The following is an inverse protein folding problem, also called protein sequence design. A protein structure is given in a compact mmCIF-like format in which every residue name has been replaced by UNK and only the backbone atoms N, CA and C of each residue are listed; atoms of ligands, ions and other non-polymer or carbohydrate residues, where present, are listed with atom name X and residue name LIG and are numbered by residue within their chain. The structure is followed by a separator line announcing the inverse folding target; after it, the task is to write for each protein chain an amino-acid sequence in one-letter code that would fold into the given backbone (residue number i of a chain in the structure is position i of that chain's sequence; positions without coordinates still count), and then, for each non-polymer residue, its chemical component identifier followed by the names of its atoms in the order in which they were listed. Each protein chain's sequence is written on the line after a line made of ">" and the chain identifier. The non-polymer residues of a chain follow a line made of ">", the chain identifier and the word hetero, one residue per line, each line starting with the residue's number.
data_IF_692366929886
#
_entry.id   IF_692366929886
#
_cell.length_a   1.000
_cell.length_b   1.000
_cell.length_c   1.000
_cell.angle_alpha   90.00
_cell.angle_beta   90.00
_cell.angle_gamma   90.00
#
_symmetry.space_group_name_H-M   'P 1'
#
loop_
_entity.id
_entity.type
_entity.pdbx_description
1 polymer ?
#
# COMPACT_ATOMS: atom_id res chain seq x y z
N UNK A 1 51.86 -27.64 6.79
CA UNK A 1 50.68 -27.47 7.35
C UNK A 1 50.22 -26.64 6.25
N UNK A 2 49.02 -27.75 5.67
CA UNK A 2 48.19 -26.73 4.34
C UNK A 2 46.59 -26.57 5.49
N UNK A 3 46.00 -25.20 5.11
CA UNK A 3 44.79 -24.66 5.21
C UNK A 3 43.85 -25.74 4.84
N UNK A 4 42.95 -26.34 4.67
CA UNK A 4 41.59 -26.55 4.57
C UNK A 4 41.33 -25.53 3.64
N UNK A 5 40.27 -25.69 2.31
CA UNK A 5 39.48 -24.29 1.54
C UNK A 5 38.24 -25.13 1.89
N UNK A 6 37.40 -24.09 2.59
CA UNK A 6 36.14 -24.17 3.04
C UNK A 6 35.25 -24.18 1.97
N UNK A 7 34.88 -25.12 1.33
CA UNK A 7 33.54 -25.32 0.75
C UNK A 7 32.72 -24.37 0.38
N UNK A 8 32.43 -23.97 -0.83
CA UNK A 8 31.70 -23.46 -1.58
C UNK A 8 30.00 -23.80 -1.19
N UNK A 9 29.57 -22.88 -0.07
CA UNK A 9 27.76 -23.39 0.30
C UNK A 9 26.74 -22.84 -1.50
N UNK A 10 27.10 -23.48 -2.34
CA UNK A 10 26.28 -23.19 -3.60
C UNK A 10 24.34 -23.25 -2.89
N UNK A 11 23.99 -22.45 -2.24
CA UNK A 11 22.59 -22.18 -2.42
C UNK A 11 21.91 -22.25 -3.74
N UNK A 12 20.55 -23.25 -3.68
CA UNK A 12 20.29 -24.23 -4.50
C UNK A 12 19.78 -23.13 -5.85
N UNK A 13 19.99 -23.39 -7.16
CA UNK A 13 19.96 -22.31 -8.15
C UNK A 13 18.37 -22.29 -8.73
N UNK A 14 17.47 -21.67 -7.70
CA UNK A 14 15.99 -21.57 -7.92
C UNK A 14 15.65 -20.15 -7.19
N UNK A 15 16.21 -19.22 -8.48
CA UNK A 15 15.30 -17.79 -8.59
C UNK A 15 16.20 -17.26 -9.33
N UNK A 16 16.18 -17.45 -10.60
CA UNK A 16 17.00 -16.35 -11.70
C UNK A 16 15.59 -15.87 -12.42
N UNK A 17 14.52 -16.02 -12.19
CA UNK A 17 13.31 -14.94 -12.26
C UNK A 17 13.16 -13.44 -11.49
N UNK A 18 13.87 -13.01 -12.48
CA UNK A 18 14.03 -11.51 -11.42
C UNK A 18 12.77 -11.15 -10.89
N UNK A 19 12.85 -11.10 -9.20
CA UNK A 19 12.12 -10.30 -8.53
C UNK A 19 10.59 -9.44 -9.59
N UNK A 20 9.68 -10.38 -9.34
CA UNK A 20 7.97 -9.94 -9.73
C UNK A 20 8.24 -7.71 -9.72
N UNK A 21 7.95 -7.73 -10.77
CA UNK A 21 8.28 -5.60 -11.21
C UNK A 21 6.86 -5.35 -11.92
N UNK A 22 5.84 -4.34 -11.01
CA UNK A 22 5.43 -3.29 -11.97
C UNK A 22 5.33 -2.06 -12.35
N UNK A 23 5.58 -2.03 -13.21
CA UNK A 23 5.89 -0.92 -14.14
C UNK A 23 4.53 0.24 -14.38
N UNK A 24 4.76 1.73 -13.45
CA UNK A 24 3.61 2.32 -13.25
C UNK A 24 3.89 3.36 -13.92
N UNK A 25 2.80 3.39 -15.07
CA UNK A 25 2.76 4.72 -16.43
C UNK A 25 1.89 5.93 -15.69
N UNK A 26 2.27 6.84 -15.17
CA UNK A 26 1.10 8.42 -14.82
C UNK A 26 0.85 9.12 -16.33
N UNK A 27 0.12 9.44 -16.51
CA UNK A 27 -0.93 10.19 -17.49
C UNK A 27 -1.27 11.41 -16.84
N UNK A 28 -0.97 12.00 -16.45
CA UNK A 28 -1.61 13.31 -15.71
C UNK A 28 -2.12 14.28 -16.31
N UNK A 29 -2.06 13.98 -17.54
CA UNK A 29 -3.03 14.93 -18.86
C UNK A 29 -4.42 14.24 -18.04
N UNK A 30 -4.53 13.25 -18.47
CA UNK A 30 -5.95 12.60 -18.23
C UNK A 30 -6.20 11.72 -16.63
N UNK A 31 -5.59 11.84 -15.71
CA UNK A 31 -5.34 12.31 -14.17
C UNK A 31 -5.08 10.70 -13.77
N UNK A 32 -4.87 9.78 -14.50
CA UNK A 32 -4.73 8.42 -14.73
C UNK A 32 -3.60 7.64 -14.39
N UNK A 33 -3.13 6.49 -13.81
CA UNK A 33 -1.65 5.98 -14.15
C UNK A 33 -2.54 4.28 -14.72
N UNK A 34 -1.55 3.94 -15.22
CA UNK A 34 -1.49 2.49 -16.28
C UNK A 34 -0.31 1.50 -15.32
N UNK A 35 -1.08 0.25 -14.80
CA UNK A 35 -0.03 -0.33 -13.75
C UNK A 35 0.09 -1.48 -14.77
N UNK A 36 1.14 -2.02 -15.06
CA UNK A 36 1.54 -3.00 -16.51
C UNK A 36 2.65 -4.24 -15.60
N UNK A 37 3.04 -4.99 -16.00
CA UNK A 37 3.60 -6.37 -15.66
C UNK A 37 4.21 -6.58 -17.20
N UNK A 38 5.48 -7.29 -16.57
CA UNK A 38 5.25 -7.82 -17.70
C UNK A 38 5.62 -9.35 -17.67
N UNK A 39 4.79 -9.98 -18.74
CA UNK A 39 4.53 -11.60 -18.93
C UNK A 39 6.31 -12.26 -19.22
N UNK A 40 5.49 -13.92 -19.31
CA UNK A 40 6.96 -14.39 -19.79
C UNK A 40 7.63 -14.34 -21.15
N UNK A 41 7.02 -13.68 -21.96
CA UNK A 41 7.06 -13.71 -23.34
C UNK A 41 8.01 -12.27 -23.56
N UNK A 42 8.14 -11.24 -22.03
CA UNK A 42 8.56 -10.26 -22.13
C UNK A 42 7.43 -8.64 -22.22
N UNK A 43 6.42 -8.87 -22.86
CA UNK A 43 5.27 -8.15 -23.47
C UNK A 43 4.40 -7.31 -22.30
N UNK A 44 4.54 -6.25 -22.22
CA UNK A 44 3.67 -5.38 -21.16
C UNK A 44 2.47 -6.04 -20.94
N UNK A 45 2.01 -6.48 -20.06
CA UNK A 45 0.75 -6.70 -19.93
C UNK A 45 -0.01 -5.49 -19.06
N UNK A 46 -0.96 -4.52 -19.34
CA UNK A 46 -1.84 -3.91 -18.41
C UNK A 46 -3.06 -4.98 -16.98
N UNK A 47 -2.46 -4.80 -15.87
CA UNK A 47 -3.35 -5.49 -14.86
C UNK A 47 -3.96 -4.46 -13.91
N UNK A 48 -3.67 -3.07 -13.76
CA UNK A 48 -4.59 -1.78 -13.27
C UNK A 48 -4.99 -0.73 -13.51
N UNK A 49 -5.63 -0.13 -13.46
CA UNK A 49 -5.76 1.59 -13.53
C UNK A 49 -6.07 2.26 -12.83
N UNK A 50 -5.46 2.99 -12.95
CA UNK A 50 -5.85 4.16 -11.02
C UNK A 50 -6.09 5.60 -12.02
N UNK A 51 -7.42 5.66 -11.31
CA UNK A 51 -7.95 7.09 -11.60
C UNK A 51 -7.98 7.94 -10.57
N UNK A 52 -7.37 9.13 -10.48
CA UNK A 52 -6.75 10.41 -10.07
C UNK A 52 -8.32 11.32 -9.75
N UNK A 53 -8.58 11.49 -8.92
CA UNK A 53 -10.01 12.68 -8.31
C UNK A 53 -9.03 13.83 -7.93
N UNK A 54 -9.14 14.84 -8.45
CA UNK A 54 -8.56 15.88 -7.98
C UNK A 54 -9.30 16.81 -6.81
N UNK A 55 -11.05 17.17 -7.25
CA UNK A 55 -11.70 17.34 -6.49
C UNK A 55 -12.66 17.11 -5.30
N UNK A 56 -12.43 15.45 -5.44
CA UNK A 56 -13.48 14.42 -4.47
C UNK A 56 -12.68 13.22 -4.00
N UNK A 57 -12.27 13.08 -2.57
CA UNK A 57 -12.56 11.63 -2.43
C UNK A 57 -13.40 10.68 -2.33
N UNK A 58 -12.21 9.49 -2.88
CA UNK A 58 -11.45 9.24 -2.44
C UNK A 58 -10.29 9.57 -3.49
N UNK A 59 -9.23 10.11 -3.40
CA UNK A 59 -8.11 10.93 -4.48
C UNK A 59 -7.41 9.58 -5.78
N UNK A 60 -7.88 8.98 -4.96
CA UNK A 60 -6.97 7.66 -6.20
C UNK A 60 -8.18 6.52 -5.76
N UNK A 61 -7.90 5.86 -6.86
CA UNK A 61 -8.94 4.52 -7.15
C UNK A 61 -8.57 4.05 -7.92
N UNK A 62 -8.50 2.34 -8.00
CA UNK A 62 -7.37 1.60 -8.44
C UNK A 62 -8.71 0.65 -8.94
N UNK A 63 -8.52 0.14 -10.39
CA UNK A 63 -9.28 -0.39 -10.97
C UNK A 63 -8.38 -2.01 -11.66
N UNK A 64 -8.73 -3.36 -11.93
CA UNK A 64 -8.86 -4.06 -12.70
C UNK A 64 -8.47 -3.49 -13.76
N UNK A 65 -7.51 -4.13 -14.45
CA UNK A 65 -7.47 -3.21 -16.29
C UNK A 65 -8.67 -3.86 -17.15
N UNK A 66 -8.58 -5.48 -16.48
CA UNK A 66 -10.30 -5.89 -17.42
C UNK A 66 -11.04 -5.65 -17.04
N UNK A 67 -12.13 -4.61 -16.16
CA UNK A 67 -12.44 -4.69 -15.33
C UNK A 67 -12.51 -3.38 -14.60
N UNK A 68 -13.39 -2.01 -15.31
CA UNK A 68 -12.91 -0.59 -14.95
C UNK A 68 -14.46 -0.32 -13.89
N UNK A 69 -14.90 -1.29 -14.00
CA UNK A 69 -16.22 -1.02 -12.95
C UNK A 69 -16.15 -1.29 -11.62
N UNK A 70 -14.94 -2.36 -11.42
CA UNK A 70 -14.67 -2.94 -10.34
C UNK A 70 -13.68 -2.03 -9.44
N UNK A 71 -13.77 -1.83 -8.18
CA UNK A 71 -12.88 -1.08 -7.29
C UNK A 71 -12.10 -2.39 -6.26
N UNK A 72 -10.59 -2.59 -6.38
CA UNK A 72 -10.04 -3.24 -5.73
C UNK A 72 -9.33 -2.60 -4.46
N UNK A 73 -9.58 -0.63 -4.63
CA UNK A 73 -8.94 -0.59 -3.38
C UNK A 73 -9.31 0.88 -3.77
N UNK A 74 -8.89 2.10 -2.61
CA UNK A 74 -8.99 3.42 -2.94
C UNK A 74 -7.93 4.34 -1.97
N UNK A 75 -7.21 4.95 -2.52
CA UNK A 75 -6.02 6.23 -1.32
C UNK A 75 -7.11 7.55 -1.41
N UNK A 76 -6.79 7.90 -0.38
CA UNK A 76 -7.81 9.34 0.18
C UNK A 76 -6.53 10.09 0.56
N UNK A 77 -6.41 11.47 0.05
CA UNK A 77 -5.01 12.27 0.68
C UNK A 77 -5.71 13.37 1.51
N UNK A 78 -4.86 14.07 2.27
CA UNK A 78 -5.50 14.97 3.50
C UNK A 78 -4.45 16.50 3.06
N UNK A 79 -5.15 17.55 2.61
CA UNK A 79 -4.15 18.32 2.28
C UNK A 79 -3.78 19.30 3.66
N UNK A 80 -4.10 19.07 4.70
CA UNK A 80 -3.37 19.51 6.27
C UNK A 80 -3.35 18.73 7.11
N UNK A 81 -4.01 17.39 6.93
CA UNK A 81 -3.09 16.39 7.26
C UNK A 81 -1.85 15.67 6.55
N UNK A 82 -0.73 15.26 7.28
CA UNK A 82 0.63 14.15 7.20
C UNK A 82 0.01 13.01 7.09
N UNK A 83 -1.12 12.23 7.23
CA UNK A 83 -1.61 11.26 7.01
C UNK A 83 -2.03 10.70 6.01
N UNK A 84 -2.27 9.45 5.27
CA UNK A 84 -3.22 9.16 3.79
C UNK A 84 -4.07 8.05 4.89
N UNK A 85 -5.59 7.96 3.74
CA UNK A 85 -5.99 6.85 4.16
C UNK A 85 -5.89 6.41 2.97
N UNK A 86 -6.42 4.70 3.50
CA UNK A 86 -6.44 3.40 1.85
C UNK A 86 -7.53 3.00 2.19
N UNK A 87 -8.34 2.17 1.09
CA UNK A 87 -9.15 1.26 1.14
C UNK A 87 -8.69 0.01 0.39
N UNK A 88 -8.70 -1.51 0.94
CA UNK A 88 -8.05 -2.50 0.34
C UNK A 88 -9.51 -3.64 0.32
N UNK A 89 -9.88 -3.71 -0.57
CA UNK A 89 -11.07 -5.03 -0.67
C UNK A 89 -12.00 -4.49 0.34
N UNK A 90 -12.28 -3.48 0.67
CA UNK A 90 -13.40 -2.63 1.85
C UNK A 90 -12.77 -2.73 3.17
N UNK A 91 -11.55 -3.15 3.36
CA UNK A 91 -10.71 -2.66 4.73
C UNK A 91 -10.38 -1.13 4.70
N UNK A 92 -10.65 -0.32 5.16
CA UNK A 92 -9.95 0.78 5.75
C UNK A 92 -9.01 0.78 6.69
N UNK A 93 -7.84 1.51 6.11
CA UNK A 93 -6.38 2.00 7.01
C UNK A 93 -5.83 2.83 6.49
N UNK A 94 -4.64 3.48 7.79
CA UNK A 94 -4.38 4.33 7.58
C UNK A 94 -2.40 4.52 7.07
N UNK A 95 -2.39 5.11 6.33
CA UNK A 95 -0.37 5.40 6.52
C UNK A 95 -0.18 6.63 7.22
N UNK A 96 0.05 6.26 8.48
CA UNK A 96 0.20 7.00 9.64
C UNK A 96 1.75 7.61 9.54
N UNK A 97 1.93 8.77 9.73
CA UNK A 97 3.59 9.36 9.46
C UNK A 97 4.03 8.84 10.72
N UNK A 98 5.28 8.12 10.92
CA UNK A 98 5.91 7.89 12.00
C UNK A 98 6.97 9.22 12.62
N UNK A 99 7.07 10.21 11.63
CA UNK A 99 7.72 11.52 11.81
C UNK A 99 7.17 12.66 10.49
N UNK A 100 7.47 13.50 10.69
CA UNK A 100 6.96 14.84 10.36
C UNK A 100 7.79 15.12 9.15
N UNK A 101 8.88 15.73 9.53
CA UNK A 101 9.64 15.84 8.29
C UNK A 101 10.62 14.56 7.59
N UNK A 102 10.79 13.85 8.06
CA UNK A 102 11.20 12.34 7.32
C UNK A 102 10.17 11.79 7.04
N UNK A 103 10.12 11.19 5.32
CA UNK A 103 9.16 10.01 4.65
C UNK A 103 9.57 9.20 5.37
N UNK A 104 8.83 8.60 6.76
CA UNK A 104 8.75 7.08 7.55
C UNK A 104 6.86 7.57 7.65
N UNK A 105 6.39 5.98 7.13
CA UNK A 105 5.25 6.00 7.17
C UNK A 105 4.52 4.28 7.89
N UNK A 106 3.82 4.20 8.36
CA UNK A 106 3.28 2.24 8.93
C UNK A 106 2.12 2.59 8.43
N UNK A 107 2.09 1.45 8.33
CA UNK A 107 0.48 0.28 7.84
C UNK A 107 0.98 -0.61 8.54
N UNK A 108 -1.02 -1.04 8.22
CA UNK A 108 -0.98 -1.97 8.92
C UNK A 108 -1.60 -3.39 8.03
N UNK A 109 -1.22 -4.56 7.78
CA UNK A 109 -0.94 -5.53 6.58
C UNK A 109 -1.42 -6.39 7.13
N UNK A 110 -2.55 -7.24 6.31
CA UNK A 110 -2.83 -8.55 7.26
C UNK A 110 -2.49 -10.13 5.95
N UNK A 111 -1.47 -9.44 5.06
CA UNK A 111 -0.88 -10.54 3.98
C UNK A 111 0.10 -10.75 4.88
N UNK A 112 0.90 -9.56 5.64
CA UNK A 112 2.21 -9.99 6.25
C UNK A 112 2.05 -10.35 7.59
N UNK A 113 0.86 -10.51 8.11
CA UNK A 113 0.16 -11.39 9.29
C UNK A 113 1.58 -12.79 9.30
N UNK A 114 2.33 -13.19 10.56
CA UNK A 114 2.95 -14.10 10.97
C UNK A 114 2.70 -14.23 11.99
N UNK A 115 2.05 -13.77 13.22
CA UNK A 115 1.48 -14.24 14.33
C UNK A 115 -0.09 -14.89 14.43
N UNK A 116 -0.50 -15.86 16.11
CA UNK A 116 -1.45 -16.37 15.94
C UNK A 116 -2.91 -15.57 16.40
N UNK A 117 -3.90 -15.54 15.49
CA UNK A 117 -5.48 -14.31 15.74
C UNK A 117 -5.43 -13.12 14.77
N UNK A 118 -5.06 -13.59 13.63
CA UNK A 118 -5.32 -12.34 12.74
C UNK A 118 -4.86 -11.10 13.45
N UNK A 119 -3.86 -10.70 13.77
CA UNK A 119 -3.59 -9.62 14.08
C UNK A 119 -2.47 -9.55 12.97
N UNK A 120 -2.43 -8.00 12.46
CA UNK A 120 -1.97 -7.45 11.20
C UNK A 120 -0.73 -7.10 11.75
N UNK A 121 0.45 -7.27 10.92
CA UNK A 121 1.79 -6.47 10.48
C UNK A 121 1.48 -5.33 10.14
N UNK A 122 2.32 -4.73 11.26
CA UNK A 122 2.94 -3.54 11.58
C UNK A 122 4.94 -3.16 10.34
N UNK A 123 4.33 -2.76 8.80
CA UNK A 123 4.86 -2.28 8.01
C UNK A 123 5.39 -0.93 8.26
N UNK A 124 6.25 -0.99 7.15
CA UNK A 124 6.95 0.71 7.36
C UNK A 124 7.29 0.61 5.87
N UNK A 125 6.69 1.88 5.65
CA UNK A 125 7.40 3.00 4.04
C UNK A 125 8.79 4.01 4.62
N UNK A 126 9.50 3.38 4.01
CA UNK A 126 10.58 4.82 4.29
C UNK A 126 11.28 4.93 3.06
N UNK A 127 11.70 6.78 3.20
CA UNK A 127 12.55 6.94 1.65
C UNK A 127 13.63 6.88 1.80
N UNK A 128 14.31 6.01 0.92
CA UNK A 128 15.68 6.47 0.50
C UNK A 128 16.08 7.17 -0.83
N UNK A 129 15.45 8.02 -0.76
CA UNK A 129 15.31 9.09 -2.34
C UNK A 129 16.44 9.85 -2.13
N UNK A 130 16.93 9.99 -3.26
CA UNK A 130 18.25 11.26 -3.59
C UNK A 130 17.80 12.72 -4.51
N UNK A 131 18.41 13.09 -4.64
CA UNK A 131 17.63 14.69 -5.57
C UNK A 131 17.15 14.19 -6.96
N UNK A 132 17.46 12.91 -7.09
CA UNK A 132 17.13 12.72 -8.90
C UNK A 132 16.03 11.61 -8.65
N UNK A 133 15.48 10.85 -8.10
CA UNK A 133 14.46 9.76 -7.65
C UNK A 133 13.82 9.97 -6.31
N UNK A 134 12.60 9.17 -6.19
CA UNK A 134 11.52 9.10 -5.36
C UNK A 134 11.80 7.71 -5.16
N UNK A 135 12.49 7.32 -4.34
CA UNK A 135 12.47 5.74 -3.80
C UNK A 135 12.09 5.69 -2.75
N UNK A 136 10.97 4.92 -2.28
CA UNK A 136 10.27 4.14 -1.05
C UNK A 136 10.61 3.37 -1.12
N UNK A 137 11.08 2.51 0.18
CA UNK A 137 11.12 1.10 0.71
C UNK A 137 10.12 0.24 1.71
N UNK A 138 9.20 -0.32 1.13
CA UNK A 138 8.42 -1.01 2.47
C UNK A 138 9.55 -2.33 2.93
N UNK A 139 9.13 -2.18 4.39
CA UNK A 139 9.78 -2.65 5.43
C UNK A 139 9.18 -3.46 6.06
N UNK A 140 8.73 -4.98 6.51
CA UNK A 140 8.13 -5.72 7.15
C UNK A 140 8.45 -5.58 8.72
N UNK A 141 7.63 -6.01 9.41
CA UNK A 141 8.06 -6.28 11.20
C UNK A 141 9.72 -6.24 11.72
N UNK A 142 9.84 -7.22 10.81
CA UNK A 142 11.28 -7.58 11.46
C UNK A 142 12.65 -6.37 10.73
N UNK A 143 11.92 -5.35 9.82
CA UNK A 143 12.70 -3.93 9.24
C UNK A 143 13.40 -4.78 7.91
N UNK A 144 12.84 -6.10 7.48
CA UNK A 144 13.25 -6.62 6.26
C UNK A 144 12.45 -6.30 5.14
N UNK A 145 13.37 -5.49 4.08
CA UNK A 145 12.74 -5.08 2.72
C UNK A 145 11.69 -6.27 2.03
N UNK A 146 10.69 -5.95 1.73
CA UNK A 146 9.91 -6.57 0.96
C UNK A 146 8.90 -5.96 -1.01
N UNK A 147 9.11 -4.70 -0.16
CA UNK A 147 9.21 -3.97 -1.74
C UNK A 147 10.34 -2.61 -1.84
N UNK A 148 10.09 -2.29 -3.11
CA UNK A 148 10.96 -0.93 -3.38
C UNK A 148 10.01 -0.58 -4.78
N UNK A 149 9.09 0.79 -4.33
CA UNK A 149 8.86 1.96 -5.25
C UNK A 149 9.89 3.05 -5.96
N UNK A 150 10.13 2.79 -7.09
CA UNK A 150 10.88 4.17 -7.51
C UNK A 150 10.19 4.82 -8.53
N UNK A 151 10.35 6.08 -8.60
CA UNK A 151 9.71 7.12 -9.69
C UNK A 151 10.94 8.12 -9.92
N UNK A 152 11.28 8.41 -11.02
CA UNK A 152 11.78 9.89 -11.61
C UNK A 152 10.89 10.85 -11.29
N UNK A 153 11.21 11.90 -10.20
CA UNK A 153 10.08 12.87 -9.42
C UNK A 153 10.22 13.67 -10.63
N UNK A 154 11.19 14.12 -11.56
CA UNK A 154 11.47 15.15 -12.27
C UNK A 154 11.31 14.89 -13.97
N UNK A 155 11.65 13.23 -14.26
CA UNK A 155 11.78 13.01 -16.08
C UNK A 155 10.35 12.86 -16.65
N UNK A 156 10.29 13.74 -17.77
CA UNK A 156 9.49 13.70 -18.64
C UNK A 156 8.70 12.18 -18.81
N UNK A 157 9.80 11.58 -18.73
CA UNK A 157 9.11 9.64 -18.96
C UNK A 157 8.65 9.37 -17.53
N UNK A 158 7.41 9.34 -17.22
CA UNK A 158 6.62 9.54 -15.99
C UNK A 158 5.97 7.71 -15.88
N UNK A 159 7.46 7.35 -15.45
CA UNK A 159 7.47 5.71 -15.12
C UNK A 159 8.12 5.61 -13.73
N UNK A 160 7.63 4.92 -13.09
CA UNK A 160 7.80 4.19 -11.67
C UNK A 160 7.47 2.63 -12.23
N UNK A 161 8.22 2.19 -10.99
CA UNK A 161 8.61 0.78 -10.54
C UNK A 161 7.95 0.22 -9.04
N UNK A 162 7.38 -0.74 -9.18
CA UNK A 162 7.19 -1.61 -7.67
C UNK A 162 8.08 -2.54 -8.19
N UNK A 163 9.13 -2.73 -7.27
CA UNK A 163 10.20 -4.19 -7.19
C UNK A 163 9.83 -4.80 -5.84
N UNK A 164 8.86 -6.24 -6.31
CA UNK A 164 8.54 -7.03 -4.86
C UNK A 164 9.31 -7.82 -4.63
N UNK A 165 9.76 -8.12 -3.25
CA UNK A 165 11.14 -8.99 -2.46
C UNK A 165 10.78 -9.59 -1.77
N UNK A 166 11.40 -10.44 -1.03
CA UNK A 166 11.08 -11.39 0.28
C UNK A 166 9.98 -12.44 -0.63
N UNK A 167 9.41 -13.68 0.62
CA UNK A 167 8.84 -14.83 0.30
C UNK A 167 7.57 -14.57 -0.38
N UNK A 168 6.91 -13.51 0.24
CA UNK A 168 5.53 -12.61 -0.32
C UNK A 168 4.90 -12.47 -1.61
N UNK A 169 6.44 -11.89 -2.59
CA UNK A 169 6.75 -11.21 -3.63
C UNK A 169 5.89 -11.71 -4.93
N UNK A 170 5.46 -13.07 -4.79
CA UNK A 170 4.86 -13.41 -6.03
C UNK A 170 3.57 -13.45 -5.26
N UNK A 171 3.15 -13.22 -4.21
CA UNK A 171 1.70 -13.49 -3.76
C UNK A 171 0.38 -11.96 -4.36
N UNK A 172 -0.44 -12.29 -4.69
CA UNK A 172 -1.03 -10.84 -5.66
C UNK A 172 -1.94 -10.28 -4.50
N UNK A 173 -2.24 -10.61 -3.46
CA UNK A 173 -3.08 -9.61 -2.23
C UNK A 173 -1.85 -9.03 -1.53
N UNK A 174 -0.71 -9.79 -1.33
CA UNK A 174 0.24 -8.97 -1.09
C UNK A 174 0.73 -7.90 -1.58
N UNK A 175 0.63 -8.22 -2.88
CA UNK A 175 1.49 -7.23 -4.33
C UNK A 175 0.52 -6.08 -4.44
N UNK A 176 -1.27 -6.68 -4.54
CA UNK A 176 -2.10 -5.61 -4.61
C UNK A 176 -2.27 -4.49 -2.84
N UNK A 177 -2.00 -5.03 -2.00
CA UNK A 177 -1.42 -4.08 -0.94
C UNK A 177 -0.25 -2.97 -1.36
N UNK A 178 0.90 -3.28 -1.36
CA UNK A 178 2.11 -2.88 -1.67
C UNK A 178 1.39 -1.91 -2.56
N UNK A 179 0.78 -2.38 -3.73
CA UNK A 179 0.79 -1.29 -5.37
C UNK A 179 -0.44 0.46 -4.47
N UNK A 180 -1.02 -0.35 -3.88
CA UNK A 180 -2.13 0.87 -2.80
C UNK A 180 -1.58 1.48 -1.82
N UNK A 181 -0.65 0.82 -1.10
CA UNK A 181 -0.03 1.81 0.12
C UNK A 181 1.01 2.72 -0.82
N UNK A 182 1.92 2.23 -1.73
CA UNK A 182 2.95 2.71 -1.73
C UNK A 182 2.07 3.55 -2.93
N UNK A 183 1.49 3.62 -3.81
CA UNK A 183 1.29 4.45 -4.62
C UNK A 183 0.39 5.83 -3.51
N UNK A 184 -0.58 5.44 -3.57
CA UNK A 184 -1.25 6.55 -2.06
C UNK A 184 0.14 7.55 -1.36
N UNK A 185 1.01 6.66 -1.15
CA UNK A 185 2.50 7.12 -0.39
C UNK A 185 2.64 7.81 -1.49
N UNK A 186 2.87 7.83 -1.92
CA UNK A 186 3.76 8.45 -3.62
C UNK A 186 3.31 10.08 -3.80
N UNK A 187 1.59 9.55 -4.17
CA UNK A 187 0.76 10.55 -4.28
C UNK A 187 0.41 11.43 -2.98
N UNK A 188 0.82 11.03 -1.85
CA UNK A 188 0.90 12.61 -0.85
C UNK A 188 2.09 12.75 -0.72
N UNK A 189 3.11 12.34 -0.84
CA UNK A 189 4.23 12.95 -0.92
C UNK A 189 4.32 14.19 -2.43
N UNK A 190 3.55 13.95 -3.30
CA UNK A 190 3.72 15.18 -4.27
C UNK A 190 2.55 16.00 -3.94
N UNK A 191 1.71 15.81 -3.14
CA UNK A 191 0.54 16.62 -2.55
C UNK A 191 1.51 17.75 -1.69
N UNK A 192 1.95 17.22 -0.25
CA UNK A 192 2.80 17.37 0.52
C UNK A 192 3.74 18.92 -0.21
N UNK A 193 5.05 18.05 -1.30
CA UNK A 193 5.75 19.09 -2.23
C UNK A 193 5.53 19.87 -3.03
N UNK A 194 4.33 20.24 -3.55
CA UNK A 194 3.64 21.01 -4.25
C UNK A 194 2.74 21.56 -3.71
N UNK A 195 2.25 21.89 -2.21
CA UNK A 195 1.63 22.78 -1.13
C UNK A 195 2.16 23.06 -0.21
N UNK A 196 3.12 24.06 0.02
CA UNK A 196 3.74 24.81 1.12
C UNK A 196 2.75 24.85 2.39
N UNK A 197 1.09 25.73 2.14
CA UNK A 197 0.53 25.25 3.32
C UNK A 197 0.23 24.44 3.65
N UNK A 198 0.36 22.68 3.36
CA UNK A 198 0.79 21.74 4.36
C UNK A 198 1.61 21.82 5.19
N UNK A 199 2.82 22.33 5.46
CA UNK A 199 3.75 22.62 6.32
C UNK A 199 3.08 23.04 7.29
N UNK A 200 2.25 24.04 7.89
CA UNK A 200 1.85 24.58 8.96
C UNK A 200 0.50 23.36 9.47
N UNK A 201 -0.03 22.76 8.71
CA UNK A 201 -0.74 21.93 9.60
C UNK A 201 -0.07 20.54 9.85
N UNK A 202 0.87 20.46 9.28
CA UNK A 202 1.44 19.14 10.33
C UNK A 202 2.22 19.20 11.70
N UNK A 203 2.08 20.40 12.07
CA UNK A 203 2.28 20.95 13.19
C UNK A 203 1.37 20.15 14.25
N UNK A 204 0.21 20.13 13.88
CA UNK A 204 -1.27 19.66 14.83
C UNK A 204 -1.21 18.31 14.63
N UNK A 205 -0.59 18.04 13.36
CA UNK A 205 -0.96 16.04 13.19
C UNK A 205 -0.06 15.33 14.02
N UNK A 206 -0.94 14.25 14.91
CA UNK A 206 0.00 13.54 15.89
C UNK A 206 0.89 12.34 15.24
N UNK A 207 2.18 12.43 15.15
CA UNK A 207 2.80 11.07 14.72
C UNK A 207 3.36 10.49 15.34
N UNK A 208 3.16 8.92 14.89
CA UNK A 208 3.27 7.49 16.06
C UNK A 208 2.67 6.79 15.51
N UNK A 209 3.17 5.31 16.28
CA UNK A 209 2.70 3.83 15.35
C UNK A 209 1.54 3.98 15.41
N UNK A 210 1.05 2.74 14.74
CA UNK A 210 -0.74 2.72 14.73
C UNK A 210 -0.34 1.58 15.42
N UNK A 211 -1.59 1.62 16.86
CA UNK A 211 -2.11 0.62 17.68
C UNK A 211 -2.54 -0.71 17.24
N UNK A 212 -2.05 -1.58 17.45
CA UNK A 212 -2.41 -3.05 16.65
C UNK A 212 -3.79 -3.69 17.84
N UNK A 213 -4.10 -3.57 18.91
CA UNK A 213 -5.17 -3.55 19.86
C UNK A 213 -6.74 -2.49 19.01
N UNK A 214 -6.42 -1.22 19.07
CA UNK A 214 -7.30 -0.80 18.55
C UNK A 214 -7.66 -0.61 17.33
N UNK A 215 -7.26 -1.62 16.07
CA UNK A 215 -7.28 -1.95 14.89
C UNK A 215 -8.50 -3.36 14.89
N UNK A 216 -7.81 -4.00 16.14
CA UNK A 216 -8.56 -5.28 16.23
C UNK A 216 -10.24 -4.76 17.01
N UNK A 217 -10.05 -4.10 17.96
CA UNK A 217 -11.71 -3.56 18.13
C UNK A 217 -12.38 -2.39 17.41
N UNK A 218 -11.99 -1.99 16.39
CA UNK A 218 -12.62 -1.60 15.05
C UNK A 218 -13.36 -2.53 14.35
N UNK A 219 -12.25 -3.58 13.97
CA UNK A 219 -12.70 -4.98 13.66
C UNK A 219 -14.09 -5.53 13.89
N UNK A 220 -13.76 -6.01 15.21
CA UNK A 220 -14.81 -6.87 15.78
C UNK A 220 -16.32 -5.65 16.06
N UNK A 221 -16.19 -4.47 16.12
CA UNK A 221 -17.41 -3.30 16.27
C UNK A 221 -18.09 -3.49 14.98
N UNK A 222 -16.87 -4.02 13.69
CA UNK A 222 -18.34 -3.59 12.08
C UNK A 222 -18.72 -5.09 11.81
N UNK A 223 -18.05 -6.48 12.24
CA UNK A 223 -18.68 -7.45 12.25
C UNK A 223 -19.71 -7.58 13.55
N UNK A 224 -19.71 -7.11 14.32
CA UNK A 224 -20.61 -7.29 15.21
C UNK A 224 -22.30 -6.45 15.16
N UNK A 225 -22.32 -5.20 14.03
CA UNK A 225 -23.29 -4.81 13.31
C UNK A 225 -24.09 -5.68 13.23
N UNK A 226 -23.43 -6.34 12.07
CA UNK A 226 -23.67 -7.18 10.59
C UNK A 226 -24.90 -7.76 11.35
N UNK A 227 -24.92 -8.52 12.35
CA UNK A 227 -25.45 -9.90 13.13
C UNK A 227 -26.14 -9.23 13.89
N UNK A 228 -26.13 -8.12 14.13
CA UNK A 228 -27.81 -7.29 15.19
C UNK A 228 -28.88 -6.68 14.12
N UNK A 229 -28.40 -6.42 13.19
CA UNK A 229 -29.90 -6.40 11.95
C UNK A 229 -30.42 -7.51 11.76
N UNK A 230 -29.98 -8.51 11.60
CA UNK A 230 -30.76 -9.69 10.86
C UNK A 230 -31.43 -10.52 12.03
N UNK A 231 -31.37 -10.35 13.39
CA UNK A 231 -31.98 -10.54 14.41
C UNK A 231 -33.40 -9.73 14.78
N UNK A 232 -33.63 -8.24 14.45
CA UNK A 232 -34.67 -7.72 14.41
C UNK A 232 -35.24 -8.10 13.92
N UNK A 233 -35.46 -8.71 12.28
CA UNK A 233 -36.78 -8.85 11.91
C UNK A 233 -37.33 -10.20 11.61
N UNK A 234 -37.12 -11.10 12.75
CA UNK A 234 -37.79 -12.53 12.68
C UNK A 234 -38.62 -12.80 13.85
N UNK A 235 -39.22 -11.48 14.78
CA UNK A 235 -40.09 -11.47 15.63
C UNK A 235 -41.82 -11.37 15.13
N UNK A 236 -42.60 -11.83 14.62
CA UNK A 236 -43.79 -11.60 14.53
C UNK A 236 -44.52 -10.77 16.22
N UNK A 237 -45.03 -9.81 16.53
CA UNK A 237 -45.80 -9.22 17.89
C UNK A 237 -47.12 -10.76 17.62
N UNK A 238 -47.06 -11.15 18.89
CA UNK A 238 -48.44 -12.16 18.97
C UNK A 238 -49.40 -10.68 19.20
N UNK A 239 -50.16 -10.90 18.88
CA UNK A 239 -51.90 -10.30 18.99
C UNK A 239 -52.44 -10.87 20.34
N UNK A 240 -52.60 -10.29 21.45
CA UNK A 240 -53.67 -10.58 22.30
C UNK A 240 -54.66 -9.38 22.92
N UNK A 241 -55.75 -9.26 22.01
CA UNK A 241 -57.03 -9.42 22.73
C UNK A 241 -57.25 -8.87 23.96
#
# INVERSE_FOLDING_TARGET
>A
MSFPQNNDITLPVESQLGNPTLQVDFSWKKLKALVSQKDKSGESVPRYVIDYNTLRSPHLVFHPAEDKYATIGSGTLHPVSIHADYEIRGHKGTLKALRRFVTSYTHLSYNYADGPGDTPAAMTWTSSSDFKSWDFICLDENSVPVAKFSANAWAISKVGYIEFMGPKANNPDAQEEIMITGLTLFSQMVLRTSSILSLFGAIFSRPGPLDKEAAEGSRRSVGGKEWAEHQELSFPKDSKS
#
